data_IF_442290953632
#
_entry.id   IF_442290953632
#
_cell.length_a   1.000
_cell.length_b   1.000
_cell.length_c   1.000
_cell.angle_alpha   90.00
_cell.angle_beta   90.00
_cell.angle_gamma   90.00
#
_symmetry.space_group_name_H-M   'P 1'
#
loop_
_entity.id
_entity.type
_entity.pdbx_description
1 polymer ?
#
# COMPACT_ATOMS: atom_id res chain seq x y z
N UNK A 1 -18.95 30.05 -24.44
CA UNK A 1 -18.01 30.75 -24.40
C UNK A 1 -17.23 30.23 -23.70
N UNK A 2 -16.00 30.30 -23.83
CA UNK A 2 -15.05 29.43 -22.70
C UNK A 2 -14.25 30.33 -21.81
N UNK A 3 -14.34 30.07 -20.33
CA UNK A 3 -13.30 29.88 -19.42
C UNK A 3 -12.14 29.01 -18.92
N UNK A 4 -11.15 29.26 -18.00
CA UNK A 4 -10.11 28.61 -17.58
C UNK A 4 -10.71 28.70 -15.76
N UNK A 5 -10.39 26.85 -15.51
CA UNK A 5 -10.21 27.15 -14.54
C UNK A 5 -8.69 26.18 -13.86
N UNK A 6 -7.93 26.56 -13.31
CA UNK A 6 -6.57 26.50 -12.49
C UNK A 6 -6.99 25.86 -10.94
N UNK A 7 -6.53 24.22 -11.30
CA UNK A 7 -6.95 23.27 -10.23
C UNK A 7 -5.78 22.91 -9.57
N UNK A 8 -5.55 23.03 -7.92
CA UNK A 8 -4.44 22.29 -7.20
C UNK A 8 -5.07 21.96 -6.01
N UNK A 9 -4.37 21.56 -5.45
CA UNK A 9 -4.68 20.60 -3.90
C UNK A 9 -3.15 21.15 -3.01
N UNK A 10 -3.93 21.90 -2.40
CA UNK A 10 -3.00 22.38 -1.25
C UNK A 10 -2.61 21.57 -0.18
N UNK A 11 -1.28 20.94 -0.36
CA UNK A 11 -0.82 20.09 0.81
C UNK A 11 0.93 20.07 0.33
N UNK A 12 0.98 20.68 2.21
CA UNK A 12 2.57 20.74 2.18
C UNK A 12 3.87 19.75 2.66
N UNK A 13 4.03 19.27 1.10
CA UNK A 13 4.91 18.03 0.93
C UNK A 13 6.50 18.49 0.78
N UNK A 14 6.97 18.44 2.11
CA UNK A 14 8.52 18.84 2.32
C UNK A 14 9.82 18.23 1.81
N UNK A 15 9.08 16.88 1.05
CA UNK A 15 10.80 16.57 0.62
C UNK A 15 10.69 16.56 -0.76
N UNK A 16 11.65 16.45 -1.34
CA UNK A 16 12.25 17.07 -2.69
C UNK A 16 12.01 15.89 -3.77
N UNK A 17 12.23 14.69 -3.19
CA UNK A 17 12.14 13.55 -4.02
C UNK A 17 10.42 13.13 -4.60
N UNK A 18 9.39 13.92 -4.08
CA UNK A 18 8.23 13.90 -3.97
C UNK A 18 7.48 14.71 -4.14
N UNK A 19 7.92 16.53 -3.85
CA UNK A 19 7.80 17.57 -4.28
C UNK A 19 7.16 18.19 -5.05
N UNK A 20 7.20 17.17 -6.77
CA UNK A 20 7.36 17.81 -7.62
C UNK A 20 6.31 16.93 -8.37
N UNK A 21 4.99 15.89 -7.80
CA UNK A 21 4.41 15.22 -8.38
C UNK A 21 3.53 14.16 -7.99
N UNK A 22 3.40 14.54 -6.98
CA UNK A 22 1.90 13.85 -6.44
C UNK A 22 0.53 14.04 -7.04
N UNK A 23 -0.06 13.21 -7.91
CA UNK A 23 -1.08 13.50 -8.18
C UNK A 23 -2.61 12.63 -7.50
N UNK A 24 -3.57 13.51 -7.28
CA UNK A 24 -4.95 13.10 -7.27
C UNK A 24 -6.18 13.01 -8.35
N UNK A 25 -6.82 12.25 -8.30
CA UNK A 25 -7.93 12.23 -8.64
C UNK A 25 -8.83 13.42 -8.34
N UNK A 26 -9.82 13.98 -9.36
CA UNK A 26 -10.65 14.81 -8.85
C UNK A 26 -11.99 14.66 -9.99
N UNK A 27 -12.97 15.08 -9.89
CA UNK A 27 -13.61 16.24 -10.33
C UNK A 27 -14.48 17.18 -10.69
N UNK A 28 -14.42 17.91 -11.72
CA UNK A 28 -15.09 19.31 -12.05
C UNK A 28 -16.80 19.21 -12.53
N UNK A 29 -17.58 19.64 -11.60
CA UNK A 29 -18.79 19.67 -12.00
C UNK A 29 -19.59 20.90 -12.30
N UNK A 30 -20.46 20.89 -12.99
CA UNK A 30 -21.73 22.31 -13.17
C UNK A 30 -22.36 22.25 -11.90
N UNK A 31 -22.57 23.36 -11.65
CA UNK A 31 -23.50 23.29 -10.11
C UNK A 31 -25.02 23.31 -10.35
N UNK A 32 -25.11 23.81 -11.37
CA UNK A 32 -26.84 24.00 -12.31
C UNK A 32 -26.78 22.65 -13.13
N UNK A 33 -26.04 21.74 -13.09
CA UNK A 33 -26.35 19.94 -13.80
C UNK A 33 -26.40 20.86 -15.25
N UNK A 34 -26.40 21.86 -15.93
CA UNK A 34 -26.72 22.38 -17.21
C UNK A 34 -25.27 22.34 -18.37
N UNK A 35 -24.34 21.84 -17.80
CA UNK A 35 -22.91 21.71 -18.62
C UNK A 35 -22.35 20.46 -18.46
N UNK A 36 -21.16 20.20 -19.19
CA UNK A 36 -20.39 19.12 -19.29
C UNK A 36 -19.50 18.85 -18.25
N UNK A 37 -19.89 17.47 -17.37
CA UNK A 37 -18.92 17.40 -16.42
C UNK A 37 -17.29 16.75 -16.42
N UNK A 38 -16.10 17.22 -16.08
CA UNK A 38 -15.04 16.48 -16.25
C UNK A 38 -14.72 15.73 -15.03
N UNK A 39 -15.03 14.19 -15.03
CA UNK A 39 -14.72 13.16 -14.22
C UNK A 39 -13.24 12.59 -14.40
N UNK A 40 -12.90 12.15 -12.90
CA UNK A 40 -11.73 11.53 -13.29
C UNK A 40 -10.33 11.95 -14.06
N UNK A 41 -9.99 13.67 -13.57
CA UNK A 41 -9.32 14.46 -14.01
C UNK A 41 -8.08 13.98 -13.15
N UNK A 42 -6.94 14.61 -13.23
CA UNK A 42 -5.92 14.80 -12.08
C UNK A 42 -5.42 16.28 -11.81
N UNK A 43 -5.31 16.43 -10.49
CA UNK A 43 -5.03 17.20 -9.75
C UNK A 43 -3.45 17.27 -9.23
N UNK A 44 -2.93 18.08 -9.30
CA UNK A 44 -1.86 18.67 -8.49
C UNK A 44 -1.44 18.65 -7.52
N UNK A 45 -1.06 17.93 -6.42
CA UNK A 45 -0.62 18.25 -5.21
C UNK A 45 0.81 18.78 -4.76
N UNK A 46 0.30 19.76 -3.72
CA UNK A 46 2.25 20.34 -3.56
C UNK A 46 1.48 21.88 -3.26
N UNK A 47 2.41 22.71 -2.64
CA UNK A 47 2.09 24.41 -2.67
C UNK A 47 2.84 25.14 -3.87
N UNK A 48 3.99 24.23 -4.30
CA UNK A 48 5.17 24.71 -5.41
C UNK A 48 4.33 24.26 -7.04
N UNK A 49 3.39 23.29 -6.93
CA UNK A 49 3.38 22.52 -8.01
C UNK A 49 2.58 23.24 -8.97
N UNK A 50 2.88 23.34 -10.10
CA UNK A 50 1.59 24.50 -11.10
C UNK A 50 0.47 23.61 -11.48
N UNK A 51 -0.70 24.66 -11.12
CA UNK A 51 -2.13 24.02 -11.11
C UNK A 51 -2.30 23.25 -12.63
N UNK A 52 -3.28 22.26 -12.45
CA UNK A 52 -3.75 22.17 -13.67
C UNK A 52 -4.66 23.13 -14.67
N UNK A 53 -4.51 23.14 -15.65
CA UNK A 53 -5.92 23.99 -16.27
C UNK A 53 -6.88 23.11 -16.83
N UNK A 54 -8.26 23.55 -17.15
CA UNK A 54 -9.22 23.03 -16.97
C UNK A 54 -10.25 24.21 -17.88
N UNK A 55 -10.16 23.69 -19.57
CA UNK A 55 -11.30 24.47 -20.32
C UNK A 55 -12.74 24.34 -19.38
N UNK A 56 -13.65 25.10 -19.64
CA UNK A 56 -14.89 24.78 -18.70
C UNK A 56 -16.02 25.82 -19.53
N UNK A 57 -17.33 25.99 -19.45
CA UNK A 57 -18.14 27.28 -20.02
C UNK A 57 -18.36 27.89 -18.97
N UNK A 58 -18.49 29.46 -18.98
CA UNK A 58 -18.79 29.96 -18.14
C UNK A 58 -20.28 29.96 -17.04
N UNK A 59 -19.57 29.79 -15.99
CA UNK A 59 -20.57 29.26 -14.89
C UNK A 59 -20.00 29.07 -13.33
N UNK A 60 -21.17 28.32 -12.50
CA UNK A 60 -21.00 27.69 -11.30
C UNK A 60 -20.33 26.66 -11.34
N UNK A 61 -19.39 26.16 -10.61
CA UNK A 61 -18.73 24.49 -10.40
C UNK A 61 -18.42 24.15 -9.29
N UNK A 62 -18.98 22.81 -8.70
CA UNK A 62 -18.05 22.05 -7.63
C UNK A 62 -16.76 21.32 -8.20
N UNK A 63 -15.88 21.96 -7.70
CA UNK A 63 -14.79 21.20 -8.32
C UNK A 63 -14.13 19.65 -6.73
N UNK A 64 -13.99 19.07 -7.07
CA UNK A 64 -14.02 17.86 -5.95
C UNK A 64 -12.98 17.13 -6.08
N UNK A 65 -11.94 16.21 -5.11
CA UNK A 65 -10.64 15.39 -4.97
C UNK A 65 -11.04 14.86 -3.88
N UNK A 66 -10.74 13.36 -4.49
CA UNK A 66 -10.90 12.24 -3.42
C UNK A 66 -9.45 11.86 -3.00
N UNK A 67 -8.68 11.93 -2.07
CA UNK A 67 -7.35 11.90 -1.61
C UNK A 67 -7.12 10.52 -1.38
N UNK A 68 -6.11 9.52 -1.37
CA UNK A 68 -5.60 8.15 -1.19
C UNK A 68 -6.11 7.95 -0.17
N UNK A 69 -5.82 8.49 0.89
CA UNK A 69 -6.67 8.59 2.19
C UNK A 69 -8.29 8.29 2.16
N UNK A 70 -9.07 8.80 1.45
CA UNK A 70 -10.39 8.77 1.34
C UNK A 70 -11.00 9.80 1.49
N UNK A 71 -10.12 11.11 2.20
CA UNK A 71 -10.37 12.52 2.12
C UNK A 71 -10.85 12.86 0.89
N UNK A 72 -12.29 13.48 0.97
CA UNK A 72 -12.79 14.25 0.02
C UNK A 72 -12.78 15.65 0.32
N UNK A 73 -11.81 16.29 -0.73
CA UNK A 73 -11.96 18.09 -0.72
C UNK A 73 -12.91 18.59 -1.69
N UNK A 74 -13.72 19.60 -1.25
CA UNK A 74 -14.13 20.15 -2.50
C UNK A 74 -14.43 21.66 -2.01
N UNK A 75 -14.93 22.37 -2.85
CA UNK A 75 -15.00 23.54 -3.33
C UNK A 75 -15.72 24.49 -4.67
N UNK A 76 -16.24 25.52 -4.39
CA UNK A 76 -17.19 26.20 -5.53
C UNK A 76 -16.81 27.09 -6.10
N UNK A 77 -16.49 26.96 -7.42
CA UNK A 77 -15.63 27.67 -8.30
C UNK A 77 -16.49 28.73 -8.94
N UNK A 78 -16.77 30.05 -9.26
CA UNK A 78 -17.00 30.81 -10.71
C UNK A 78 -16.02 30.62 -11.95
N UNK A 79 -16.39 30.29 -12.80
CA UNK A 79 -16.00 30.24 -14.09
C UNK A 79 -16.30 31.59 -14.73
N UNK A 80 -15.42 32.80 -14.90
CA UNK A 80 -16.01 33.46 -15.65
C UNK A 80 -15.54 33.68 -17.12
N UNK A 81 -15.71 34.16 -17.89
CA UNK A 81 -15.55 34.02 -19.18
C UNK A 81 -14.09 34.76 -19.22
N UNK A 82 -13.62 34.11 -21.03
CA UNK A 82 -12.41 35.18 -20.88
C UNK A 82 -11.09 34.80 -19.57
N UNK A 83 -11.13 34.66 -18.46
CA UNK A 83 -10.70 34.70 -16.74
C UNK A 83 -10.06 33.06 -16.57
N UNK A 84 -9.06 33.16 -16.28
CA UNK A 84 -8.31 32.11 -15.43
C UNK A 84 -8.67 31.96 -13.78
N UNK A 85 -9.63 31.34 -13.23
CA UNK A 85 -10.39 31.33 -12.22
C UNK A 85 -9.31 30.42 -11.59
N UNK A 86 -8.64 30.80 -10.39
CA UNK A 86 -8.08 29.51 -9.50
C UNK A 86 -8.39 29.01 -8.86
N UNK A 87 -8.75 27.28 -8.43
CA UNK A 87 -9.36 26.77 -7.56
C UNK A 87 -7.88 26.46 -6.93
N UNK A 88 -7.78 26.36 -5.45
CA UNK A 88 -7.30 25.50 -4.55
C UNK A 88 -8.01 24.75 -3.44
N UNK A 89 -7.56 23.67 -3.34
CA UNK A 89 -8.29 22.61 -2.53
C UNK A 89 -7.24 22.44 -1.21
N UNK A 90 -7.67 22.90 -0.25
CA UNK A 90 -6.85 22.98 1.16
C UNK A 90 -7.02 21.75 1.91
N UNK A 91 -5.86 20.92 2.53
CA UNK A 91 -5.87 20.11 3.15
C UNK A 91 -5.43 20.37 4.48
N UNK A 92 -6.29 19.85 5.47
CA UNK A 92 -5.45 20.01 6.91
C UNK A 92 -4.06 20.06 6.81
N UNK A 93 -3.04 20.27 7.87
CA UNK A 93 -1.47 20.24 7.45
C UNK A 93 -1.18 18.82 8.04
N UNK A 94 0.20 18.28 7.76
CA UNK A 94 0.33 17.31 8.44
C UNK A 94 0.79 17.56 9.82
N UNK A 95 0.72 16.89 10.85
CA UNK A 95 1.05 17.13 11.98
C UNK A 95 2.61 17.30 12.22
N UNK A 96 3.34 16.62 11.13
CA UNK A 96 4.92 16.82 10.96
C UNK A 96 5.06 17.07 9.93
N UNK A 97 6.02 17.50 9.16
CA UNK A 97 6.32 17.93 7.93
C UNK A 97 7.05 16.92 7.84
N UNK A 98 7.70 16.35 8.31
CA UNK A 98 8.82 14.95 7.90
C UNK A 98 7.79 13.55 7.30
N UNK A 99 6.23 13.95 7.39
CA UNK A 99 5.19 12.37 7.37
C UNK A 99 4.26 13.16 6.46
N UNK A 100 4.27 13.89 5.94
CA UNK A 100 3.39 14.75 4.69
C UNK A 100 2.83 13.54 4.12
N UNK A 101 4.27 12.47 3.48
CA UNK A 101 3.66 11.91 2.65
C UNK A 101 2.33 10.70 2.76
N UNK A 102 2.96 10.39 4.43
CA UNK A 102 2.54 8.91 4.98
C UNK A 102 0.30 9.56 5.73
N UNK A 103 0.78 11.09 5.91
CA UNK A 103 -0.51 11.90 5.78
C UNK A 103 -1.61 11.75 5.00
N UNK A 104 -0.95 12.11 3.36
CA UNK A 104 -1.49 12.20 2.29
C UNK A 104 -2.13 10.44 1.87
N UNK A 105 -1.24 9.56 2.06
CA UNK A 105 -2.10 8.43 2.37
C UNK A 105 -2.18 7.86 2.73
N UNK A 106 -3.17 8.53 4.48
CA UNK A 106 -3.66 8.84 5.46
C UNK A 106 -3.13 7.35 6.83
N UNK A 107 -2.28 7.42 6.52
CA UNK A 107 -1.85 6.17 8.07
C UNK A 107 -1.64 7.20 9.14
N UNK A 108 -1.99 9.02 9.14
CA UNK A 108 -1.73 10.13 10.13
C UNK A 108 -2.89 10.47 10.04
N UNK A 109 -3.42 10.67 11.56
CA UNK A 109 -4.47 11.00 12.05
C UNK A 109 -4.41 12.53 11.17
N UNK A 110 -5.42 13.41 11.06
CA UNK A 110 -5.43 14.77 10.90
C UNK A 110 -5.28 15.67 12.87
N UNK A 111 -4.27 16.62 12.27
CA UNK A 111 -3.85 17.31 14.02
C UNK A 111 -5.85 17.87 14.76
N UNK A 112 -6.57 17.75 14.10
CA UNK A 112 -7.85 17.94 14.91
C UNK A 112 -8.06 16.74 15.72
N UNK A 113 -7.74 15.44 15.35
CA UNK A 113 -8.02 14.32 15.76
C UNK A 113 -7.00 14.10 17.63
N UNK A 114 -6.05 14.56 17.26
CA UNK A 114 -5.20 14.61 18.14
C UNK A 114 -5.19 15.75 19.12
N UNK A 115 -5.48 16.85 18.87
CA UNK A 115 -5.65 18.12 19.15
C UNK A 115 -7.06 18.69 19.68
N UNK A 116 -7.87 17.92 19.76
CA UNK A 116 -8.93 18.60 20.99
C UNK A 116 -8.42 19.23 22.03
N UNK A 117 -9.03 20.70 22.80
CA UNK A 117 -7.50 21.24 23.92
C UNK A 117 -7.70 20.74 25.08
N UNK A 118 -8.70 19.51 25.22
CA UNK A 118 -8.61 18.99 26.65
C UNK A 118 -7.93 17.42 26.27
N UNK A 119 -6.76 17.60 26.69
CA UNK A 119 -5.92 16.28 27.15
C UNK A 119 -6.82 15.03 27.50
N UNK A 120 -6.94 14.41 26.07
CA UNK A 120 -7.77 13.27 26.29
C UNK A 120 -6.43 12.19 26.85
N UNK A 121 -6.90 11.81 27.80
CA UNK A 121 -5.60 10.87 28.33
C UNK A 121 -5.38 9.63 27.72
N UNK A 122 -4.46 9.34 26.32
CA UNK A 122 -4.38 8.20 26.15
C UNK A 122 -5.29 6.95 27.12
N UNK A 123 -6.26 6.33 25.97
CA UNK A 123 -6.81 5.12 27.13
C UNK A 123 -5.96 4.02 26.73
N UNK A 124 -5.48 3.72 28.19
CA UNK A 124 -4.41 2.49 28.38
C UNK A 124 -6.00 1.63 28.22
N UNK A 125 -5.94 1.04 27.47
CA UNK A 125 -6.77 -0.41 27.34
C UNK A 125 -6.22 -1.33 28.44
N UNK A 126 -6.67 -1.13 29.56
CA UNK A 126 -6.82 -2.42 30.53
C UNK A 126 -7.08 -4.05 29.73
N UNK A 127 -7.77 -4.03 28.48
CA UNK A 127 -8.19 -5.25 28.08
C UNK A 127 -6.85 -5.69 27.64
N UNK A 128 -5.83 -5.05 26.59
CA UNK A 128 -4.62 -5.41 26.72
C UNK A 128 -3.76 -6.08 27.62
N UNK A 129 -3.81 -7.23 28.02
CA UNK A 129 -2.75 -7.75 29.20
C UNK A 129 -1.31 -8.04 28.23
N UNK A 130 -0.65 -6.93 28.64
CA UNK A 130 0.42 -6.26 28.38
C UNK A 130 1.66 -6.49 29.39
N UNK A 131 1.14 -7.89 30.44
CA UNK A 131 2.08 -7.97 31.62
C UNK A 131 3.30 -7.96 30.90
N UNK A 132 4.05 -6.35 31.13
CA UNK A 132 5.75 -6.29 30.68
C UNK A 132 6.72 -7.01 31.72
N UNK A 133 7.00 -8.34 31.30
CA UNK A 133 8.08 -8.44 32.19
C UNK A 133 9.56 -8.96 31.19
N UNK A 134 10.34 -8.84 31.62
CA UNK A 134 11.52 -8.24 30.48
C UNK A 134 11.88 -9.52 30.30
N UNK A 135 12.04 -9.68 29.31
CA UNK A 135 12.65 -11.23 28.52
C UNK A 135 13.39 -10.21 27.78
N UNK A 136 14.79 -10.68 27.45
CA UNK A 136 16.15 -10.81 26.12
C UNK A 136 15.18 -10.74 24.58
N UNK A 137 14.46 -10.02 24.40
CA UNK A 137 14.15 -10.01 23.38
C UNK A 137 15.36 -8.97 22.78
N UNK A 138 15.50 -9.70 21.30
CA UNK A 138 16.69 -8.68 20.49
C UNK A 138 16.35 -7.53 19.73
N UNK A 139 14.78 -7.11 19.89
CA UNK A 139 14.12 -6.35 19.39
C UNK A 139 13.78 -5.41 20.60
N UNK A 140 14.06 -4.29 21.36
CA UNK A 140 13.20 -3.90 22.01
C UNK A 140 11.91 -2.78 21.89
N UNK A 141 10.87 -2.82 22.96
CA UNK A 141 10.08 -2.38 22.08
C UNK A 141 10.21 -1.26 21.45
N UNK A 142 9.21 -0.99 20.12
CA UNK A 142 9.71 0.15 18.87
C UNK A 142 10.92 0.17 18.52
N UNK A 143 11.55 -0.87 18.67
CA UNK A 143 12.71 -1.13 17.35
C UNK A 143 12.23 -2.26 16.08
N UNK A 144 13.11 -1.90 15.12
CA UNK A 144 12.39 -2.87 14.05
C UNK A 144 13.78 -3.46 13.99
N UNK A 145 13.87 -4.52 13.12
CA UNK A 145 14.75 -5.57 12.34
C UNK A 145 14.57 -5.65 10.90
N UNK A 146 15.10 -5.41 9.96
CA UNK A 146 15.34 -5.93 8.65
C UNK A 146 15.41 -7.21 8.44
N UNK A 147 15.32 -7.72 7.63
CA UNK A 147 15.48 -9.05 6.80
C UNK A 147 15.75 -8.85 5.05
N UNK A 148 16.76 -8.80 4.89
CA UNK A 148 17.58 -8.61 3.60
C UNK A 148 17.30 -9.74 2.78
N UNK A 149 17.60 -11.47 3.45
CA UNK A 149 17.69 -12.49 2.93
C UNK A 149 17.02 -13.72 3.86
N UNK A 150 15.34 -13.46 3.32
CA UNK A 150 14.54 -14.40 4.61
C UNK A 150 15.06 -15.93 3.35
N UNK A 151 14.29 -16.96 4.44
CA UNK A 151 14.76 -17.95 4.25
C UNK A 151 13.21 -18.73 3.22
N UNK A 152 13.40 -19.81 2.06
CA UNK A 152 12.24 -19.55 1.35
C UNK A 152 11.20 -20.27 1.36
N UNK A 153 11.05 -20.64 2.57
CA UNK A 153 9.80 -21.06 3.44
C UNK A 153 8.91 -19.97 4.44
N UNK A 154 9.57 -18.94 4.70
CA UNK A 154 9.52 -18.11 5.35
C UNK A 154 8.03 -16.99 5.43
N UNK A 155 7.63 -16.97 3.66
CA UNK A 155 6.29 -16.36 3.27
C UNK A 155 5.43 -17.15 3.04
N UNK A 156 5.67 -18.58 2.88
CA UNK A 156 4.86 -19.40 2.85
C UNK A 156 3.70 -19.31 3.89
N UNK A 157 2.21 -19.94 3.66
CA UNK A 157 0.80 -19.71 4.35
C UNK A 157 1.21 -20.68 6.33
N UNK A 158 1.68 -22.13 5.67
CA UNK A 158 1.72 -22.96 6.97
C UNK A 158 3.09 -22.03 7.74
N UNK A 159 4.22 -21.43 7.46
CA UNK A 159 4.97 -20.95 7.86
C UNK A 159 4.59 -19.23 8.92
N UNK A 160 3.92 -18.55 8.38
CA UNK A 160 3.19 -17.39 9.04
C UNK A 160 2.21 -17.71 10.05
N UNK A 161 0.87 -18.66 9.39
CA UNK A 161 0.29 -19.10 10.28
C UNK A 161 1.35 -20.10 11.77
N UNK A 162 1.61 -20.49 11.75
CA UNK A 162 3.15 -21.11 12.92
C UNK A 162 3.13 -19.98 13.40
N UNK A 163 3.93 -18.84 12.85
CA UNK A 163 4.90 -17.87 13.74
C UNK A 163 3.28 -17.02 14.51
N UNK A 164 2.30 -16.81 13.44
CA UNK A 164 0.89 -16.24 14.08
C UNK A 164 0.26 -16.90 14.98
N UNK A 165 -0.41 -18.24 15.17
CA UNK A 165 -0.66 -19.11 15.84
C UNK A 165 -0.16 -19.53 17.41
N UNK A 166 1.10 -20.36 16.92
CA UNK A 166 1.65 -20.65 18.12
C UNK A 166 2.85 -19.49 18.51
N UNK A 167 2.88 -19.78 20.14
CA UNK A 167 4.53 -18.56 20.70
C UNK A 167 6.06 -19.46 20.19
N UNK A 168 6.49 -18.40 19.37
CA UNK A 168 7.34 -18.43 18.99
C UNK A 168 8.40 -19.01 19.96
N UNK A 169 9.57 -20.02 19.75
CA UNK A 169 10.76 -20.84 20.88
C UNK A 169 11.81 -19.85 20.93
N UNK A 170 11.90 -18.68 20.00
CA UNK A 170 12.52 -18.01 19.77
C UNK A 170 12.46 -16.42 19.18
N UNK A 171 13.45 -15.52 18.68
CA UNK A 171 12.83 -14.42 18.29
C UNK A 171 12.72 -14.87 16.58
N UNK A 172 11.28 -14.13 16.90
CA UNK A 172 10.87 -14.12 15.41
C UNK A 172 11.58 -13.65 14.18
N UNK A 173 12.17 -12.90 14.32
CA UNK A 173 13.62 -12.34 13.46
C UNK A 173 14.46 -13.97 12.72
N UNK A 174 14.90 -14.70 13.71
CA UNK A 174 15.42 -15.92 13.80
C UNK A 174 14.97 -17.17 12.93
N UNK A 175 13.36 -17.20 12.88
CA UNK A 175 12.47 -18.10 12.23
C UNK A 175 12.86 -17.64 10.50
N UNK A 176 12.57 -16.32 10.64
CA UNK A 176 12.54 -15.37 9.29
C UNK A 176 13.65 -15.51 8.23
N UNK A 177 14.99 -15.48 8.80
CA UNK A 177 16.24 -15.08 8.52
C UNK A 177 16.85 -16.18 8.40
N UNK A 178 17.55 -15.90 6.55
CA UNK A 178 18.57 -16.79 6.80
C UNK A 178 20.00 -16.33 6.71
N UNK A 179 20.33 -15.45 6.78
CA UNK A 179 21.66 -14.09 7.08
C UNK A 179 21.01 -13.55 8.47
N UNK A 180 22.30 -13.15 8.74
CA UNK A 180 22.11 -12.15 9.91
C UNK A 180 21.21 -10.84 9.41
N UNK A 181 20.33 -10.86 10.62
CA UNK A 181 18.69 -9.79 10.18
C UNK A 181 19.73 -8.67 11.07
N UNK A 182 19.57 -7.54 10.66
CA UNK A 182 19.98 -5.91 11.20
C UNK A 182 18.79 -5.33 11.60
N UNK A 183 19.33 -4.58 12.85
CA UNK A 183 18.76 -3.59 13.88
C UNK A 183 18.69 -2.30 13.08
N UNK A 184 17.90 -1.83 12.56
CA UNK A 184 17.05 -0.55 12.05
C UNK A 184 16.92 0.07 13.17
N UNK A 185 17.65 1.39 13.09
CA UNK A 185 16.85 2.99 14.09
C UNK A 185 15.90 3.64 13.95
N UNK A 186 14.75 3.99 13.86
CA UNK A 186 13.99 4.58 13.55
C UNK A 186 14.66 5.94 13.34
N UNK A 187 13.90 6.99 12.12
CA UNK A 187 14.87 7.98 11.83
C UNK A 187 14.12 9.41 12.96
N UNK A 188 15.24 10.39 13.24
CA UNK A 188 14.66 11.18 13.86
C UNK A 188 13.68 12.37 13.97
N UNK A 189 12.55 11.60 13.11
CA UNK A 189 11.16 12.26 12.42
C UNK A 189 10.29 12.58 12.80
N UNK A 190 9.59 13.25 13.39
CA UNK A 190 8.28 13.36 14.36
C UNK A 190 8.66 13.07 15.46
N UNK A 191 7.23 12.21 16.59
CA UNK A 191 7.55 11.75 17.78
C UNK A 191 7.74 10.69 18.30
N UNK A 192 8.08 9.95 19.21
CA UNK A 192 8.43 8.45 19.92
C UNK A 192 7.12 7.93 19.97
N UNK A 193 5.99 8.57 19.33
CA UNK A 193 4.81 7.21 19.18
C UNK A 193 4.65 7.31 17.42
N UNK A 194 5.62 7.71 16.93
CA UNK A 194 5.40 7.94 15.44
C UNK A 194 6.33 7.38 14.70
N UNK A 195 7.20 6.52 15.07
CA UNK A 195 8.13 6.01 14.52
C UNK A 195 7.98 5.87 12.80
N UNK A 196 9.53 6.47 12.10
CA UNK A 196 9.72 6.53 10.51
C UNK A 196 10.50 5.53 10.05
N UNK A 197 10.64 4.71 9.23
CA UNK A 197 11.94 3.79 8.86
C UNK A 197 12.12 4.24 7.29
N UNK A 198 13.00 4.12 6.92
CA UNK A 198 13.21 4.18 5.01
C UNK A 198 14.21 3.24 4.54
N UNK A 199 13.90 2.71 3.51
CA UNK A 199 14.30 1.83 2.67
C UNK A 199 14.68 2.23 1.11
N UNK A 200 15.71 2.17 0.35
CA UNK A 200 16.19 2.08 -0.82
C UNK A 200 16.31 0.83 -1.19
N UNK A 201 16.58 0.56 -2.76
CA UNK A 201 17.15 -0.35 -3.43
C UNK A 201 18.13 -1.26 -2.90
N UNK A 202 18.98 -0.88 -1.98
CA UNK A 202 19.99 -1.68 -1.03
C UNK A 202 19.58 -1.99 0.04
N UNK A 203 18.23 -1.63 0.55
CA UNK A 203 17.73 -1.64 2.65
C UNK A 203 17.94 -0.75 2.83
N UNK A 204 18.26 -0.62 4.02
CA UNK A 204 17.80 0.89 5.10
C UNK A 204 18.23 2.05 5.03
N UNK A 205 17.71 3.17 5.12
CA UNK A 205 18.23 4.19 4.55
C UNK A 205 18.42 5.19 5.68
N UNK A 206 19.04 6.43 5.16
CA UNK A 206 19.09 7.53 6.39
C UNK A 206 17.76 8.39 5.91
N UNK A 207 17.41 9.59 6.93
CA UNK A 207 16.62 10.86 6.67
C UNK A 207 16.84 11.26 5.64
N UNK A 208 18.30 11.54 4.57
CA UNK A 208 18.09 12.08 3.29
C UNK A 208 18.34 10.70 2.02
N UNK A 209 18.04 9.37 2.82
CA UNK A 209 17.65 8.69 1.72
C UNK A 209 19.43 8.05 1.43
N UNK A 210 20.31 7.74 2.30
CA UNK A 210 21.58 7.43 2.04
C UNK A 210 21.80 6.44 2.65
N UNK A 211 22.84 5.51 2.26
CA UNK A 211 22.83 4.19 2.94
C UNK A 211 23.40 4.30 4.30
N UNK A 212 23.41 4.36 5.59
CA UNK A 212 23.95 4.41 6.80
C UNK A 212 24.92 3.44 6.87
N UNK A 213 25.94 4.23 7.16
CA UNK A 213 27.12 3.69 7.78
C UNK A 213 27.08 3.05 8.86
N UNK A 214 27.88 1.59 8.76
CA UNK A 214 27.67 0.24 9.32
C UNK A 214 26.68 -0.20 8.57
N UNK A 215 25.88 -0.18 7.77
CA UNK A 215 24.79 -0.82 7.27
C UNK A 215 25.57 -2.08 6.48
N UNK A 216 24.57 -3.12 6.41
CA UNK A 216 24.64 -4.08 5.60
C UNK A 216 25.67 -4.32 4.53
N UNK A 217 27.43 -4.82 4.83
CA UNK A 217 28.25 -4.94 3.39
C UNK A 217 27.68 -5.90 2.58
N UNK A 218 26.77 -5.35 1.31
CA UNK A 218 25.61 -6.36 0.73
C UNK A 218 24.14 -5.87 0.94
N UNK A 219 23.75 -5.17 -0.42
CA UNK A 219 22.68 -4.96 -0.18
C UNK A 219 21.57 -6.39 -0.18
N UNK A 220 20.27 -6.48 -0.50
CA UNK A 220 19.31 -7.69 0.13
C UNK A 220 19.59 -8.94 -1.36
N UNK A 221 19.62 -9.73 -1.14
CA UNK A 221 20.25 -11.23 -1.10
C UNK A 221 18.65 -12.51 -1.82
N UNK A 222 17.92 -12.04 -0.90
CA UNK A 222 16.55 -12.77 -0.93
C UNK A 222 15.48 -12.00 -2.36
N UNK A 223 14.54 -12.87 -2.58
CA UNK A 223 13.64 -12.74 -3.77
C UNK A 223 12.72 -11.46 -3.03
N UNK A 224 12.29 -11.74 -1.29
CA UNK A 224 11.62 -10.93 -0.63
C UNK A 224 12.68 -10.01 0.56
N UNK A 225 12.00 -8.83 1.28
CA UNK A 225 12.38 -8.39 2.10
C UNK A 225 11.28 -8.24 3.21
N UNK A 226 11.82 -8.28 4.68
CA UNK A 226 10.97 -8.27 5.73
C UNK A 226 11.07 -7.14 6.53
N UNK A 227 10.27 -6.90 7.48
CA UNK A 227 11.13 -5.98 8.62
C UNK A 227 10.11 -6.55 9.90
N UNK A 228 10.41 -7.11 10.66
CA UNK A 228 9.80 -7.12 11.78
C UNK A 228 10.06 -5.76 12.87
N UNK A 229 8.90 -6.05 13.40
CA UNK A 229 8.57 -4.72 14.24
C UNK A 229 7.83 -5.22 15.46
N UNK A 230 8.55 -4.71 16.72
CA UNK A 230 8.24 -4.97 17.84
C UNK A 230 7.07 -3.87 18.15
N UNK A 231 5.96 -4.33 18.80
CA UNK A 231 5.15 -3.00 19.29
C UNK A 231 4.30 -3.40 20.40
N UNK A 232 4.21 -2.31 21.92
CA UNK A 232 3.45 -3.05 23.02
C UNK A 232 2.64 -4.35 23.15
N UNK A 233 3.06 -5.48 23.05
CA UNK A 233 2.30 -6.75 23.28
C UNK A 233 1.93 -7.57 21.74
N UNK A 234 2.33 -7.01 20.79
CA UNK A 234 2.63 -7.72 19.11
C UNK A 234 3.94 -7.58 18.76
N UNK A 235 4.06 -8.28 18.24
CA UNK A 235 5.31 -8.66 16.57
C UNK A 235 4.63 -8.62 15.53
N UNK A 236 5.03 -7.86 14.39
CA UNK A 236 4.62 -7.58 13.24
C UNK A 236 5.85 -8.04 12.39
N UNK A 237 5.23 -8.91 11.25
CA UNK A 237 6.22 -9.30 10.10
C UNK A 237 5.47 -8.61 8.44
N UNK A 238 6.47 -7.97 8.85
CA UNK A 238 6.00 -6.50 7.19
C UNK A 238 6.44 -7.13 6.05
N UNK A 239 6.22 -7.35 5.09
CA UNK A 239 6.17 -7.75 3.72
C UNK A 239 6.71 -5.81 3.17
N UNK A 240 8.23 -6.27 3.04
CA UNK A 240 8.87 -4.70 2.45
C UNK A 240 8.61 -4.96 0.94
N UNK A 241 7.97 -3.91 0.02
CA UNK A 241 7.97 -3.54 -1.50
C UNK A 241 9.29 -3.24 -1.88
N UNK A 242 10.60 -3.96 -1.24
CA UNK A 242 11.83 -3.44 -1.67
C UNK A 242 12.47 -4.95 -2.86
N UNK A 243 13.11 -4.34 -3.68
CA UNK A 243 13.61 -2.96 -4.14
C UNK A 243 12.28 -2.15 -5.17
N UNK A 244 12.08 -1.35 -5.16
CA UNK A 244 11.01 -0.58 -5.93
C UNK A 244 11.77 0.40 -6.87
N UNK A 245 12.52 -0.20 -7.84
CA UNK A 245 13.52 0.76 -8.87
C UNK A 245 14.27 1.97 -7.61
N UNK A 246 13.96 2.91 -7.73
CA UNK A 246 15.24 4.15 -7.36
C UNK A 246 14.13 4.46 -6.21
N UNK A 247 12.81 4.26 -5.88
CA UNK A 247 11.90 4.83 -5.25
C UNK A 247 11.84 4.37 -3.91
N UNK A 248 11.92 5.16 -2.80
CA UNK A 248 12.21 5.01 -1.15
C UNK A 248 11.07 4.29 -0.77
N UNK A 249 10.95 3.24 0.04
CA UNK A 249 9.26 3.14 1.22
C UNK A 249 9.89 3.59 2.03
N UNK A 250 8.65 3.87 2.60
CA UNK A 250 8.41 4.03 3.92
C UNK A 250 7.73 3.03 4.85
N UNK A 251 8.74 2.98 6.30
CA UNK A 251 7.35 2.25 6.83
C UNK A 251 6.71 2.98 7.85
N UNK A 252 5.70 3.58 8.38
CA UNK A 252 5.30 3.73 9.54
C UNK A 252 4.96 2.89 10.79
N UNK A 253 5.33 3.11 12.25
CA UNK A 253 5.34 2.35 13.49
C UNK A 253 4.44 3.11 13.94
N UNK A 254 3.20 3.19 14.10
CA UNK A 254 2.31 4.24 14.96
C UNK A 254 2.28 3.44 16.01
N UNK A 255 2.36 3.87 17.56
CA UNK A 255 2.17 3.58 18.61
C UNK A 255 1.21 4.20 19.03
N UNK A 256 0.38 4.86 18.64
CA UNK A 256 -0.52 5.28 19.04
C UNK A 256 -2.12 4.65 18.36
N UNK A 257 -2.65 3.71 18.69
CA UNK A 257 -3.65 2.89 18.22
C UNK A 257 -5.06 3.71 17.70
N UNK A 258 -5.15 4.52 16.51
CA UNK A 258 -5.67 4.71 16.23
C UNK A 258 -7.54 4.12 16.06
N UNK A 259 -8.01 4.44 16.31
CA UNK A 259 -9.27 3.30 15.88
C UNK A 259 -9.52 3.19 14.11
N UNK A 260 -9.06 3.96 13.53
CA UNK A 260 -8.86 3.79 11.55
C UNK A 260 -7.48 4.11 11.33
N UNK A 261 -6.18 4.10 11.83
CA UNK A 261 -5.23 4.19 11.34
C UNK A 261 -4.74 2.10 11.56
N UNK A 262 -3.63 2.21 10.41
CA UNK A 262 -2.97 0.89 11.23
C UNK A 262 -1.43 0.78 12.26
N UNK A 263 -1.08 -0.11 12.82
CA UNK A 263 -0.30 0.34 14.02
C UNK A 263 1.22 -0.02 13.01
N UNK A 264 1.06 -0.24 11.85
CA UNK A 264 2.96 -0.66 10.77
C UNK A 264 1.49 0.05 9.45
N UNK A 265 2.09 0.97 9.01
CA UNK A 265 1.78 1.61 7.58
C UNK A 265 3.19 1.29 6.76
N UNK A 266 2.67 1.04 5.12
CA UNK A 266 3.89 0.58 4.39
C UNK A 266 3.25 1.83 3.28
N UNK A 267 4.28 2.21 2.64
CA UNK A 267 4.32 3.47 1.52
C UNK A 267 5.80 3.36 0.49
N UNK A 268 5.28 3.52 -0.68
CA UNK A 268 5.91 3.94 -1.50
C UNK A 268 6.34 5.25 -1.78
N UNK A 269 7.32 5.88 -2.06
CA UNK A 269 7.31 7.07 -2.72
C UNK A 269 7.52 7.12 -3.81
N UNK A 270 6.92 7.23 -4.42
CA UNK A 270 6.78 7.33 -5.79
C UNK A 270 5.26 8.20 -6.34
N UNK A 271 5.72 9.23 -6.66
CA UNK A 271 4.53 10.25 -6.94
C UNK A 271 3.74 10.16 -8.27
N UNK A 272 3.35 8.91 -8.54
CA UNK A 272 2.44 8.38 -9.22
C UNK A 272 2.30 6.81 -8.59
N UNK A 273 2.90 5.89 -8.14
CA UNK A 273 2.51 4.40 -7.92
C UNK A 273 1.92 4.78 -6.82
N UNK A 274 2.69 5.36 -5.85
CA UNK A 274 2.51 5.36 -4.25
C UNK A 274 0.61 5.77 -4.25
N UNK A 275 0.05 7.23 -4.49
CA UNK A 275 -1.09 7.53 -4.64
C UNK A 275 -1.99 6.27 -5.33
N UNK A 276 -1.70 5.54 -6.53
CA UNK A 276 -2.37 4.44 -6.92
C UNK A 276 -2.47 3.66 -5.83
N UNK A 277 -1.48 3.17 -5.51
CA UNK A 277 -1.32 1.86 -4.41
C UNK A 277 -3.11 2.36 -3.60
N UNK A 278 -2.89 3.31 -2.93
CA UNK A 278 -3.76 4.23 -1.67
C UNK A 278 -5.12 3.62 -2.02
N UNK A 279 -5.66 4.89 -3.56
CA UNK A 279 -6.49 4.27 -4.11
C UNK A 279 -7.22 2.98 -4.30
N UNK A 280 -5.97 2.03 -4.62
CA UNK A 280 -6.41 0.30 -4.51
C UNK A 280 -7.10 -0.61 -3.66
N UNK A 281 -5.88 -0.10 -2.53
CA UNK A 281 -6.37 -0.46 -1.28
C UNK A 281 -8.25 0.04 -1.14
N UNK A 282 -8.94 0.62 -0.99
CA UNK A 282 -9.88 1.12 -1.16
C UNK A 282 -10.73 0.55 -2.06
N UNK A 283 -10.20 -0.08 -3.24
CA UNK A 283 -10.71 -0.98 -4.50
C UNK A 283 -11.15 0.48 -5.63
N UNK A 284 -10.80 1.26 -5.53
CA UNK A 284 -10.84 2.32 -6.44
C UNK A 284 -10.23 2.24 -7.69
N UNK A 285 -10.49 1.25 -8.38
CA UNK A 285 -9.86 1.06 -9.45
C UNK A 285 -9.54 2.11 -10.77
N UNK A 286 -10.51 2.81 -11.15
CA UNK A 286 -10.87 3.82 -11.71
C UNK A 286 -9.84 4.88 -10.99
N UNK A 287 -9.75 5.39 -10.50
CA UNK A 287 -8.83 6.11 -9.93
C UNK A 287 -7.85 5.92 -9.70
N UNK A 288 -7.40 4.74 -9.20
CA UNK A 288 -5.89 3.92 -9.39
C UNK A 288 -5.45 4.14 -10.99
N UNK A 289 -6.29 3.99 -12.20
CA UNK A 289 -5.89 3.52 -13.37
C UNK A 289 -5.97 5.12 -14.14
N UNK A 290 -6.83 6.31 -13.70
CA UNK A 290 -6.07 7.71 -14.06
C UNK A 290 -5.15 8.53 -13.75
N UNK A 291 -4.24 7.63 -12.35
CA UNK A 291 -2.69 8.01 -12.17
C UNK A 291 -1.81 7.71 -12.61
N UNK A 292 -2.18 5.84 -13.16
CA UNK A 292 -1.17 5.33 -14.19
C UNK A 292 -1.89 5.42 -15.28
N UNK A 293 -1.55 6.98 -15.88
CA UNK A 293 -1.93 7.16 -17.57
C UNK A 293 -1.24 5.88 -18.76
N UNK A 294 -0.91 5.28 -17.88
CA UNK A 294 -0.61 3.71 -18.93
C UNK A 294 -0.24 2.56 -18.15
N UNK A 295 -1.14 1.68 -17.15
CA UNK A 295 -0.86 1.14 -16.27
C UNK A 295 0.20 -0.34 -16.76
N UNK A 296 -0.38 -0.23 -18.56
CA UNK A 296 0.26 -1.53 -19.25
C UNK A 296 1.72 -0.89 -19.61
N UNK A 297 1.87 0.40 -19.58
CA UNK A 297 3.68 0.95 -19.86
C UNK A 297 4.27 0.29 -17.76
N UNK A 298 3.59 0.54 -17.02
CA UNK A 298 3.98 -0.30 -15.88
C UNK A 298 4.07 -1.38 -15.83
N UNK A 299 3.44 -2.34 -16.49
CA UNK A 299 3.73 -3.43 -16.82
C UNK A 299 4.36 -3.84 -17.96
N UNK A 300 4.58 -3.41 -18.78
CA UNK A 300 5.50 -3.72 -20.11
C UNK A 300 6.74 -2.77 -19.69
N UNK A 301 6.98 -2.12 -19.24
CA UNK A 301 8.15 -1.14 -19.07
C UNK A 301 9.27 -1.91 -17.82
N UNK A 302 8.70 -2.53 -16.38
CA UNK A 302 9.62 -2.82 -15.48
C UNK A 302 9.41 -3.91 -15.31
N UNK A 303 9.62 -4.93 -16.44
CA UNK A 303 10.88 -6.06 -15.93
C UNK A 303 11.69 -6.13 -14.73
N UNK A 304 11.79 -4.77 -14.51
CA UNK A 304 13.54 -5.17 -14.11
C UNK A 304 12.84 -4.58 -12.46
N UNK A 305 11.39 -4.40 -12.07
CA UNK A 305 10.80 -3.56 -10.99
C UNK A 305 9.16 -4.75 -10.86
N UNK A 306 9.49 -5.96 -10.15
CA UNK A 306 8.57 -6.91 -10.52
C UNK A 306 6.96 -6.40 -9.67
N UNK A 307 7.61 -5.56 -8.62
CA UNK A 307 6.24 -5.28 -7.77
C UNK A 307 5.59 -3.92 -8.55
N UNK A 308 6.35 -3.18 -9.03
CA UNK A 308 5.55 -2.15 -9.94
C UNK A 308 4.38 -2.84 -10.89
N UNK A 309 5.31 -3.59 -11.46
CA UNK A 309 4.56 -4.15 -12.76
C UNK A 309 3.49 -5.29 -12.16
N UNK A 310 3.32 -5.69 -10.84
CA UNK A 310 2.00 -6.33 -10.25
C UNK A 310 1.16 -5.76 -10.21
N UNK A 311 1.32 -4.33 -9.27
CA UNK A 311 0.79 -3.23 -9.03
C UNK A 311 -0.05 -2.91 -10.15
N UNK A 312 0.71 -2.61 -10.92
CA UNK A 312 0.26 -2.32 -12.30
C UNK A 312 -1.20 -2.97 -13.46
N UNK A 313 -0.75 -4.29 -13.05
CA UNK A 313 -1.59 -5.56 -12.91
C UNK A 313 -2.82 -6.15 -12.20
N UNK A 314 -2.69 -5.33 -11.06
CA UNK A 314 -3.89 -4.86 -10.23
C UNK A 314 -4.87 -4.17 -10.40
N UNK A 315 -4.09 -3.31 -11.11
CA UNK A 315 -4.65 -1.85 -11.69
C UNK A 315 -6.08 -1.99 -12.84
N UNK A 316 -4.96 -3.34 -13.79
CA UNK A 316 -5.28 -3.45 -14.94
C UNK A 316 -6.70 -4.18 -14.91
N UNK A 317 -6.26 -5.22 -14.24
CA UNK A 317 -7.15 -6.70 -13.37
C UNK A 317 -8.19 -5.88 -12.95
N UNK A 318 -8.55 -5.17 -11.78
CA UNK A 318 -9.39 -4.58 -11.29
C UNK A 318 -9.87 -3.36 -11.61
N UNK A 319 -9.71 -2.40 -12.75
CA UNK A 319 -10.58 -1.83 -13.71
C UNK A 319 -11.37 -2.38 -14.77
N UNK A 320 -10.80 -3.55 -15.57
CA UNK A 320 -11.55 -4.15 -16.49
C UNK A 320 -12.65 -5.10 -15.47
N UNK A 321 -13.49 -4.51 -16.32
CA UNK A 321 -15.06 -5.71 -16.02
C UNK A 321 -15.44 -6.40 -17.70
N UNK A 322 -14.38 -6.04 -18.65
CA UNK A 322 -15.42 -6.89 -19.40
C UNK A 322 -14.79 -8.36 -20.00
N UNK A 323 -15.34 -9.35 -20.66
CA UNK A 323 -14.53 -10.55 -20.99
C UNK A 323 -13.66 -10.97 -21.95
N UNK A 324 -13.83 -9.87 -22.96
CA UNK A 324 -13.35 -9.67 -24.29
C UNK A 324 -11.27 -9.83 -23.64
N UNK A 325 -10.79 -10.48 -24.56
CA UNK A 325 -9.56 -10.12 -24.44
C UNK A 325 -8.61 -8.88 -24.99
N UNK A 326 -8.28 -8.69 -24.02
CA UNK A 326 -7.52 -7.63 -23.95
C UNK A 326 -5.52 -7.24 -24.61
N UNK A 327 -5.01 -6.07 -24.67
CA UNK A 327 -3.99 -6.24 -25.59
C UNK A 327 -2.73 -6.69 -24.13
N UNK A 328 -2.87 -6.68 -22.81
CA UNK A 328 -2.02 -6.32 -21.79
C UNK A 328 -1.88 -7.89 -21.15
N UNK A 329 -3.67 -8.70 -21.67
CA UNK A 329 -3.71 -10.17 -21.06
C UNK A 329 -2.20 -11.23 -21.74
N UNK A 330 -1.34 -11.21 -22.55
CA UNK A 330 -0.43 -12.10 -22.26
C UNK A 330 0.65 -11.97 -21.04
N UNK A 331 0.71 -10.33 -20.71
CA UNK A 331 1.64 -10.03 -20.10
C UNK A 331 1.42 -10.75 -18.40
N UNK A 332 0.13 -11.09 -18.18
CA UNK A 332 -0.61 -11.33 -16.96
C UNK A 332 0.70 -12.97 -17.04
N UNK A 333 0.35 -13.83 -18.10
CA UNK A 333 1.47 -15.02 -18.39
C UNK A 333 2.96 -15.22 -18.02
N UNK A 334 3.58 -13.94 -18.37
CA UNK A 334 5.48 -13.44 -18.37
C UNK A 334 5.25 -13.17 -16.52
N UNK A 335 3.97 -12.51 -16.06
CA UNK A 335 4.50 -12.02 -14.68
C UNK A 335 4.26 -13.33 -14.08
N UNK A 336 3.46 -14.37 -14.11
CA UNK A 336 3.04 -15.70 -13.39
C UNK A 336 4.32 -16.85 -14.20
N UNK A 337 4.94 -16.49 -14.87
CA UNK A 337 6.42 -17.88 -15.31
C UNK A 337 7.59 -16.69 -14.96
N UNK A 338 7.49 -15.47 -15.23
CA UNK A 338 9.00 -15.04 -15.01
C UNK A 338 9.47 -14.88 -13.36
N UNK A 339 8.34 -14.40 -11.97
CA UNK A 339 8.65 -14.58 -10.89
C UNK A 339 7.76 -15.44 -10.16
N UNK A 340 8.59 -16.94 -10.45
CA UNK A 340 7.88 -17.94 -9.29
C UNK A 340 7.64 -18.13 -8.36
N UNK A 341 8.94 -16.72 -7.41
CA UNK A 341 8.36 -16.57 -6.25
C UNK A 341 7.30 -15.89 -5.90
N UNK A 342 7.03 -15.01 -6.42
CA UNK A 342 6.09 -14.30 -6.10
C UNK A 342 4.59 -15.06 -6.42
N UNK A 343 3.65 -15.20 -5.65
CA UNK A 343 2.29 -15.78 -5.56
C UNK A 343 1.11 -14.94 -6.64
N UNK A 344 1.19 -13.17 -6.64
CA UNK A 344 0.45 -12.65 -7.18
C UNK A 344 0.47 -12.75 -8.39
N UNK A 345 1.61 -13.30 -9.29
CA UNK A 345 1.63 -13.29 -10.65
C UNK A 345 0.59 -14.33 -11.26
N UNK A 346 0.95 -15.47 -10.76
CA UNK A 346 0.16 -16.51 -11.09
C UNK A 346 -1.41 -16.07 -10.81
N UNK A 347 -1.75 -15.45 -9.39
CA UNK A 347 -3.01 -15.16 -9.04
C UNK A 347 -4.00 -14.33 -10.10
N UNK A 348 -2.97 -12.99 -10.40
CA UNK A 348 -3.45 -12.57 -11.15
C UNK A 348 -4.03 -12.95 -12.26
N UNK A 349 -3.06 -14.16 -13.23
CA UNK A 349 -3.52 -14.85 -14.80
C UNK A 349 -4.32 -15.31 -13.70
N UNK A 350 -5.04 -16.06 -12.91
CA UNK A 350 -6.12 -17.06 -12.50
C UNK A 350 -7.38 -16.03 -12.50
N UNK A 351 -7.34 -15.15 -11.63
CA UNK A 351 -8.59 -13.97 -11.45
C UNK A 351 -9.02 -13.66 -13.09
N UNK A 352 -8.28 -13.42 -14.29
CA UNK A 352 -8.41 -12.85 -15.68
C UNK A 352 -9.10 -14.35 -16.10
N UNK A 353 -8.39 -15.55 -16.12
CA UNK A 353 -8.96 -16.58 -16.91
C UNK A 353 -10.55 -17.09 -16.16
N UNK A 354 -10.47 -17.23 -14.79
CA UNK A 354 -11.92 -17.01 -14.28
C UNK A 354 -12.95 -16.12 -14.50
N UNK A 355 -12.82 -15.34 -14.63
CA UNK A 355 -13.59 -14.02 -15.38
C UNK A 355 -13.64 -14.44 -16.71
N UNK A 356 -13.18 -15.05 -17.88
CA UNK A 356 -13.25 -15.25 -19.03
C UNK A 356 -13.88 -16.61 -19.83
N UNK A 357 -13.24 -17.97 -18.36
CA UNK A 357 -14.00 -19.26 -18.61
C UNK A 357 -15.57 -19.29 -18.78
N UNK A 358 -15.25 -19.82 -19.98
CA UNK A 358 -16.53 -20.58 -21.19
C UNK A 358 -16.50 -21.86 -20.94
N UNK A 359 -15.51 -22.37 -20.75
CA UNK A 359 -15.29 -24.17 -20.62
C UNK A 359 -14.68 -24.55 -19.43
N UNK A 360 -15.04 -26.25 -19.08
CA UNK A 360 -14.52 -26.46 -18.01
C UNK A 360 -12.78 -26.94 -17.83
N UNK A 361 -12.34 -26.78 -19.07
CA UNK A 361 -11.20 -26.71 -19.20
C UNK A 361 -10.34 -25.52 -19.19
N UNK A 362 -11.05 -23.97 -19.49
CA UNK A 362 -10.53 -22.97 -18.91
C UNK A 362 -10.94 -22.56 -17.53
N UNK A 363 -11.94 -23.27 -16.92
CA UNK A 363 -12.37 -23.35 -15.79
C UNK A 363 -11.27 -23.99 -14.75
N UNK A 364 -10.59 -25.19 -15.12
CA UNK A 364 -9.71 -25.67 -14.78
C UNK A 364 -8.56 -25.84 -14.79
N UNK A 365 -8.06 -24.37 -15.84
CA UNK A 365 -6.63 -24.15 -15.82
C UNK A 365 -6.57 -22.92 -14.85
N UNK A 366 -7.99 -21.81 -14.85
CA UNK A 366 -7.87 -20.74 -13.55
C UNK A 366 -7.63 -21.48 -12.42
N UNK A 367 -8.26 -22.54 -11.58
CA UNK A 367 -8.14 -23.51 -10.38
C UNK A 367 -6.58 -23.65 -10.54
N UNK A 368 -5.69 -24.72 -10.94
CA UNK A 368 -4.57 -25.03 -11.01
C UNK A 368 -3.77 -23.55 -10.57
N UNK A 369 -3.93 -22.85 -11.44
CA UNK A 369 -3.36 -21.35 -11.33
C UNK A 369 -3.51 -20.72 -9.80
N UNK A 370 -4.41 -21.02 -9.35
CA UNK A 370 -5.09 -19.92 -7.96
C UNK A 370 -3.92 -21.30 -7.16
N UNK A 371 -4.49 -22.79 -7.04
CA UNK A 371 -3.30 -23.36 -6.36
C UNK A 371 -1.98 -22.91 -6.42
N UNK A 372 -1.43 -22.83 -8.23
CA UNK A 372 -0.05 -22.83 -8.13
C UNK A 372 -0.10 -21.27 -6.61
N UNK A 373 -0.68 -20.67 -6.87
CA UNK A 373 -0.45 -19.01 -6.57
C UNK A 373 -0.72 -19.23 -4.98
N UNK A 374 -1.08 -19.90 -4.25
CA UNK A 374 -1.17 -20.19 -2.75
C UNK A 374 0.30 -21.14 -2.75
N UNK A 375 0.53 -22.33 -3.24
CA UNK A 375 1.81 -22.86 -3.28
C UNK A 375 3.31 -22.13 -3.24
N UNK A 376 3.45 -20.99 -4.34
CA UNK A 376 4.36 -20.13 -3.79
C UNK A 376 4.48 -19.35 -2.56
N UNK A 377 3.10 -19.36 -1.58
CA UNK A 377 3.06 -18.52 -0.71
C UNK A 377 2.15 -17.29 -0.47
N UNK A 378 2.38 -16.75 0.41
CA UNK A 378 1.43 -15.38 0.85
C UNK A 378 1.85 -14.69 -0.52
N UNK A 379 0.97 -13.81 -1.04
CA UNK A 379 0.79 -12.24 -1.62
C UNK A 379 1.51 -11.81 -0.99
N UNK A 380 2.37 -10.52 -2.04
CA UNK A 380 3.23 -9.34 -1.31
C UNK A 380 2.20 -8.51 -1.06
N UNK A 381 0.93 -8.32 -2.10
CA UNK A 381 0.13 -7.32 -1.82
C UNK A 381 -1.31 -7.90 -1.50
N UNK A 382 -1.51 -7.02 -0.02
CA UNK A 382 -2.81 -7.27 0.47
C UNK A 382 -4.65 -7.89 -0.13
N UNK A 383 -4.25 -6.86 -1.73
CA UNK A 383 -5.49 -7.14 -2.36
C UNK A 383 -5.37 -8.52 -2.58
N UNK A 384 -3.75 -8.93 -2.80
CA UNK A 384 -3.73 -10.40 -3.32
C UNK A 384 -4.43 -11.52 -2.50
N UNK A 385 -3.90 -11.21 -1.37
CA UNK A 385 -4.60 -12.36 -0.40
C UNK A 385 -6.31 -12.40 -0.29
N UNK A 386 -6.64 -11.05 -0.32
CA UNK A 386 -8.56 -11.12 -0.51
C UNK A 386 -9.00 -11.75 -1.57
N UNK A 387 -7.69 -11.33 -2.97
CA UNK A 387 -8.76 -12.07 -4.22
C UNK A 387 -8.66 -13.18 -4.25
N UNK A 388 -7.02 -14.53 -3.42
CA UNK A 388 -6.87 -15.50 -3.19
C UNK A 388 -7.94 -15.99 -2.86
N UNK A 389 -8.93 -16.10 -1.53
CA UNK A 389 -9.94 -15.81 -1.01
C UNK A 389 -10.95 -15.93 -1.85
N UNK A 390 -11.41 -15.69 -2.86
CA UNK A 390 -12.33 -15.23 -3.51
C UNK A 390 -12.27 -16.42 -4.62
N UNK A 391 -10.91 -16.06 -4.93
CA UNK A 391 -10.73 -17.06 -6.12
C UNK A 391 -10.84 -18.63 -6.12
N UNK A 392 -10.27 -19.05 -4.97
CA UNK A 392 -10.36 -20.26 -4.40
C UNK A 392 -12.04 -20.66 -3.80
N UNK A 393 -12.41 -19.55 -3.42
CA UNK A 393 -13.94 -20.07 -3.00
C UNK A 393 -14.83 -20.28 -3.92
N UNK A 394 -14.33 -19.89 -5.18
CA UNK A 394 -15.00 -20.89 -6.69
C UNK A 394 -15.36 -22.18 -6.56
N UNK A 395 -14.56 -22.59 -6.32
CA UNK A 395 -13.69 -24.18 -5.93
C UNK A 395 -14.50 -24.80 -4.73
N UNK A 396 -16.05 -24.86 -4.21
CA UNK A 396 -16.72 -25.46 -3.19
C UNK A 396 -16.11 -27.10 -2.95
N UNK A 397 -16.39 -27.13 -4.30
CA UNK A 397 -16.26 -28.73 -3.91
C UNK A 397 -14.90 -29.86 -4.18
N UNK A 398 -13.92 -28.58 -4.46
CA UNK A 398 -12.74 -29.32 -4.73
C UNK A 398 -12.14 -29.13 -2.71
N UNK A 399 -11.82 -30.23 -2.74
CA UNK A 399 -11.04 -30.65 -1.38
C UNK A 399 -9.85 -29.67 -1.18
N UNK A 400 -8.46 -29.40 -2.39
CA UNK A 400 -7.96 -29.08 -2.06
C UNK A 400 -7.98 -27.35 -2.37
N UNK A 401 -8.81 -26.84 -3.32
CA UNK A 401 -9.16 -25.65 -3.07
C UNK A 401 -9.59 -25.14 -1.23
N UNK A 402 -10.53 -26.07 -0.98
CA UNK A 402 -10.83 -25.45 0.50
C UNK A 402 -9.55 -25.74 1.27
N UNK A 403 -8.76 -26.76 1.71
CA UNK A 403 -8.13 -26.65 2.42
C UNK A 403 -7.11 -25.41 2.87
N UNK A 404 -6.66 -24.60 0.97
CA UNK A 404 -5.84 -23.60 1.15
C UNK A 404 -6.85 -22.27 1.06
N UNK A 405 -8.08 -22.68 0.79
CA UNK A 405 -9.12 -21.24 1.29
C UNK A 405 -9.07 -21.27 2.89
N UNK A 406 -9.39 -22.18 3.99
CA UNK A 406 -9.48 -22.15 5.54
C UNK A 406 -7.95 -21.25 5.92
N UNK A 407 -6.77 -22.04 5.06
CA UNK A 407 -5.29 -21.07 5.41
C UNK A 407 -5.33 -20.20 5.24
N UNK A 408 -5.72 -19.83 4.05
CA UNK A 408 -5.77 -17.74 3.45
C UNK A 408 -6.60 -17.27 4.28
N UNK A 409 -8.14 -17.88 4.67
CA UNK A 409 -8.91 -17.28 5.71
C UNK A 409 -8.10 -16.88 6.90
N UNK A 410 -7.40 -17.64 7.52
CA UNK A 410 -6.61 -18.10 8.98
C UNK A 410 -6.01 -16.62 8.75
N UNK A 411 -4.84 -16.96 8.08
CA UNK A 411 -4.09 -15.76 7.83
C UNK A 411 -4.54 -14.11 7.90
N UNK A 412 -5.60 -14.22 7.06
CA UNK A 412 -6.16 -13.09 6.47
C UNK A 412 -6.91 -12.59 7.80
N UNK A 413 -7.10 -12.95 9.00
CA UNK A 413 -7.60 -12.50 10.34
C UNK A 413 -6.56 -11.70 11.21
N UNK A 414 -5.30 -12.01 10.60
CA UNK A 414 -3.87 -12.04 11.42
C UNK A 414 -3.15 -10.12 10.24
N UNK A 415 -3.69 -10.25 9.33
CA UNK A 415 -3.60 -9.43 8.01
C UNK A 415 -4.22 -7.85 8.10
N UNK A 416 -3.78 -6.77 8.58
CA UNK A 416 -4.12 -5.47 7.91
C UNK A 416 -4.78 -4.99 6.59
N UNK A 417 -5.97 -5.19 6.23
CA UNK A 417 -6.22 -5.28 5.10
C UNK A 417 -6.59 -3.75 4.28
N UNK A 418 -6.25 -2.91 5.27
CA UNK A 418 -6.22 -1.48 5.36
C UNK A 418 -4.59 -1.36 4.36
N UNK A 419 -3.85 -2.19 4.53
CA UNK A 419 -2.59 -1.60 4.12
C UNK A 419 -2.05 -2.52 2.46
N UNK A 420 -1.35 -1.40 1.58
CA UNK A 420 -1.43 -2.02 0.02
C UNK A 420 -0.49 -3.51 0.26
N UNK A 421 0.25 -3.45 1.22
CA UNK A 421 1.24 -4.50 1.42
C UNK A 421 1.05 -5.86 2.72
N UNK A 422 1.16 -6.93 2.49
CA UNK A 422 1.22 -7.80 3.71
C UNK A 422 1.65 -7.26 4.71
N UNK A 423 1.00 -6.92 6.09
CA UNK A 423 1.39 -7.12 7.30
C UNK A 423 0.85 -8.07 8.51
N UNK A 424 1.54 -8.76 8.90
CA UNK A 424 0.67 -9.94 9.85
C UNK A 424 1.66 -9.59 10.85
N UNK A 425 0.20 -9.58 11.61
CA UNK A 425 0.16 -9.45 13.62
C UNK A 425 0.56 -10.44 13.93
N UNK A 426 1.36 -11.11 14.76
CA UNK A 426 1.96 -12.36 15.51
C UNK A 426 1.48 -11.68 16.83
N UNK A 427 0.95 -13.21 17.44
CA UNK A 427 0.92 -12.99 18.52
C UNK A 427 2.14 -12.98 20.01
N UNK A 428 1.84 -12.17 20.60
CA UNK A 428 2.56 -12.43 22.03
C UNK A 428 2.15 -12.74 22.84
N UNK A 429 2.52 -14.19 23.39
CA UNK A 429 2.06 -15.17 24.73
C UNK A 429 2.46 -14.03 25.76
N UNK A 430 2.28 -13.24 26.35
CA UNK A 430 2.08 -12.72 27.39
C UNK A 430 2.12 -13.71 28.78
N UNK A 431 3.27 -14.35 29.40
CA UNK A 431 3.22 -15.15 30.27
C UNK A 431 2.95 -14.90 31.15
#
# INVERSE_FOLDING_TARGET
MSAVLSVRVALSLYETDVAAGAKVVGSIHPADGGGESLRNVLFPCGDSAPPARFEVEAGRYIVSATLPSGVLLSKDAEAREATDTSVTLSTAPSPYESHSWQYLMGNIESYRAYHDGEETPVPRSRGSNSGVREWSSVVEPGHAVWVGDPKAASWQFASLLKLAEEPPQGPVVLEIAHSVPHVVRSLHLGDAAARLYRFGPHGPVDEHGEPRPGGPSGGPTGPRQFLVVSLAGSDYVVTLPAPWGSAQIEVLVNERQSPTGSAVSVTVRDSRVGPALGYMVRGAFDSAATLVKDAETMLYGEMTNPLAAVAGAYVLVGSELAERPRRWDPWLSRLRHEFDWMSDGSLLWAMRHLRRAHTEEERQAARDALVEAFDRGVPVFTLGLSRLIHGLSEFPDDPECMDRLDQARRLSWRVDTREPFVTVALYRTSP
#
